data_IF_265836658133
#
_entry.id   IF_265836658133
#
_cell.length_a   1.000
_cell.length_b   1.000
_cell.length_c   1.000
_cell.angle_alpha   90.00
_cell.angle_beta   90.00
_cell.angle_gamma   90.00
#
_symmetry.space_group_name_H-M   'P 1'
#
loop_
_entity.id
_entity.type
_entity.pdbx_description
1 polymer ?
#
# COMPACT_ATOMS: atom_id res chain seq x y z
N UNK A 1 -36.28 33.01 67.22
CA UNK A 1 -34.79 33.41 66.58
C UNK A 1 -35.05 33.84 65.33
N UNK A 2 -35.33 34.98 64.61
CA UNK A 2 -34.57 36.46 65.39
C UNK A 2 -33.31 36.31 64.62
N UNK A 3 -33.44 37.71 63.46
CA UNK A 3 -32.60 38.25 63.30
C UNK A 3 -31.21 38.24 62.23
N UNK A 4 -30.65 38.91 61.56
CA UNK A 4 -30.23 39.85 60.85
C UNK A 4 -30.27 39.80 59.13
N UNK A 5 -30.93 40.59 57.97
CA UNK A 5 -30.71 41.55 57.60
C UNK A 5 -29.44 42.53 57.61
N UNK A 6 -29.71 42.55 56.10
CA UNK A 6 -28.80 44.32 55.31
C UNK A 6 -27.20 44.14 55.04
N UNK A 7 -26.67 44.42 54.16
CA UNK A 7 -26.98 46.00 53.16
C UNK A 7 -26.18 46.27 52.23
N UNK A 8 -26.76 46.98 50.61
CA UNK A 8 -26.59 47.87 50.43
C UNK A 8 -24.89 47.85 49.27
N UNK A 9 -24.42 48.12 48.10
CA UNK A 9 -25.11 49.13 47.05
C UNK A 9 -23.61 50.19 47.05
N UNK A 10 -23.27 50.86 45.67
CA UNK A 10 -23.76 51.78 44.81
C UNK A 10 -22.67 51.72 43.47
N UNK A 11 -23.25 52.17 42.72
CA UNK A 11 -22.35 53.28 41.18
C UNK A 11 -21.50 52.53 40.36
N UNK A 12 -21.37 52.60 39.64
CA UNK A 12 -22.31 53.36 38.44
C UNK A 12 -21.23 54.65 37.54
N UNK A 13 -20.77 54.39 36.09
CA UNK A 13 -20.45 55.52 35.23
C UNK A 13 -20.28 54.82 34.01
N UNK A 14 -20.98 55.03 32.90
CA UNK A 14 -21.90 56.13 32.07
C UNK A 14 -20.45 57.05 31.44
N UNK A 15 -20.77 56.85 29.91
CA UNK A 15 -19.94 57.91 29.09
C UNK A 15 -19.07 57.45 27.96
N UNK A 16 -19.71 57.55 26.39
CA UNK A 16 -20.97 58.03 25.91
C UNK A 16 -19.75 58.71 25.36
N UNK A 17 -20.02 58.24 23.88
CA UNK A 17 -19.94 59.45 22.93
C UNK A 17 -19.69 58.60 21.43
N UNK A 18 -20.21 58.13 20.51
CA UNK A 18 -21.25 58.94 19.40
C UNK A 18 -20.53 59.51 18.57
N UNK A 19 -20.01 59.57 17.84
CA UNK A 19 -20.38 60.21 16.07
C UNK A 19 -20.46 59.81 15.07
N UNK A 20 -21.60 59.93 14.23
CA UNK A 20 -21.62 59.22 13.42
C UNK A 20 -21.26 59.78 11.71
N UNK A 21 -21.40 59.06 10.56
CA UNK A 21 -21.78 59.49 9.44
C UNK A 21 -22.28 57.90 8.38
N UNK A 22 -23.45 57.89 8.26
CA UNK A 22 -24.19 58.39 7.23
C UNK A 22 -23.50 58.79 6.36
N UNK A 23 -24.07 58.34 4.69
CA UNK A 23 -25.38 57.18 4.56
C UNK A 23 -25.02 57.33 2.81
N UNK A 24 -25.18 56.21 1.62
CA UNK A 24 -25.87 56.39 1.01
C UNK A 24 -26.17 54.86 0.34
N UNK A 25 -27.72 54.63 -0.30
CA UNK A 25 -28.28 53.49 -1.30
C UNK A 25 -27.84 52.80 -2.02
N UNK A 26 -27.74 52.06 -2.72
CA UNK A 26 -28.78 51.62 -3.69
C UNK A 26 -28.22 50.59 -3.94
N UNK A 27 -29.80 49.58 -4.49
CA UNK A 27 -30.39 48.74 -4.56
C UNK A 27 -30.30 47.29 -4.30
N UNK A 28 -31.23 46.26 -4.31
CA UNK A 28 -30.88 44.66 -4.11
C UNK A 28 -31.99 44.51 -5.34
N UNK A 29 -30.84 43.67 -6.11
CA UNK A 29 -31.43 42.83 -7.24
C UNK A 29 -31.96 41.39 -6.76
N UNK A 30 -33.13 41.09 -6.40
CA UNK A 30 -34.07 39.81 -5.97
C UNK A 30 -33.94 38.86 -7.44
N UNK A 31 -33.28 38.28 -7.71
CA UNK A 31 -33.39 36.83 -8.34
C UNK A 31 -34.67 35.84 -7.80
N UNK A 32 -35.33 36.27 -8.72
CA UNK A 32 -36.25 35.30 -8.02
C UNK A 32 -36.22 34.10 -8.69
N UNK A 33 -36.01 32.96 -7.63
CA UNK A 33 -35.78 31.53 -8.11
C UNK A 33 -37.39 31.10 -8.02
N UNK A 34 -38.17 30.56 -9.23
CA UNK A 34 -39.05 29.91 -9.17
C UNK A 34 -38.95 28.50 -8.50
N UNK A 35 -39.91 28.19 -7.09
CA UNK A 35 -40.01 27.03 -6.39
C UNK A 35 -40.80 26.30 -7.89
N UNK A 36 -40.69 24.90 -8.09
CA UNK A 36 -41.59 23.85 -8.89
C UNK A 36 -41.47 22.97 -7.36
N UNK A 37 -43.10 22.46 -6.93
CA UNK A 37 -43.06 21.55 -5.89
C UNK A 37 -43.50 20.09 -6.48
N UNK A 38 -43.25 19.30 -6.29
CA UNK A 38 -43.80 18.01 -5.91
C UNK A 38 -44.30 17.21 -7.03
N UNK A 39 -43.90 16.10 -7.04
CA UNK A 39 -44.95 14.91 -8.12
C UNK A 39 -44.85 14.03 -7.17
N UNK A 40 -45.53 13.51 -6.25
CA UNK A 40 -45.75 12.12 -5.50
C UNK A 40 -46.10 11.63 -6.75
N UNK A 41 -45.74 9.70 -6.62
CA UNK A 41 -45.96 8.70 -7.95
C UNK A 41 -45.94 7.66 -7.11
N UNK A 42 -46.74 6.69 -5.87
CA UNK A 42 -46.88 5.85 -5.18
C UNK A 42 -47.66 4.72 -6.56
N UNK A 43 -46.63 3.66 -6.41
CA UNK A 43 -46.78 2.31 -7.61
C UNK A 43 -47.03 1.24 -7.05
N UNK A 44 -47.18 0.30 -5.81
CA UNK A 44 -47.85 -0.74 -5.66
C UNK A 44 -48.77 -1.41 -6.70
N UNK A 45 -48.12 -2.63 -7.09
CA UNK A 45 -48.94 -3.99 -7.80
C UNK A 45 -47.60 -4.62 -8.42
N UNK A 46 -48.02 -6.18 -8.93
CA UNK A 46 -48.69 -7.22 -7.97
C UNK A 46 -48.43 -8.48 -9.51
N UNK A 47 -48.14 -9.57 -8.52
CA UNK A 47 -48.56 -10.61 -9.28
C UNK A 47 -47.42 -11.37 -10.64
N UNK A 48 -47.25 -12.34 -10.74
CA UNK A 48 -47.89 -13.78 -10.28
C UNK A 48 -46.99 -14.59 -11.51
N UNK A 49 -46.64 -15.91 -11.52
CA UNK A 49 -46.27 -17.06 -12.25
C UNK A 49 -46.04 -16.94 -13.26
N UNK A 50 -45.02 -17.88 -14.35
CA UNK A 50 -45.31 -18.74 -14.70
C UNK A 50 -44.28 -20.10 -15.32
N UNK A 51 -44.08 -21.43 -15.03
CA UNK A 51 -43.89 -22.47 -15.74
C UNK A 51 -43.69 -22.64 -16.95
N UNK A 52 -42.67 -23.57 -17.52
CA UNK A 52 -42.35 -24.54 -18.34
C UNK A 52 -41.56 -24.07 -19.59
N UNK A 53 -40.97 -25.91 -19.34
CA UNK A 53 -40.16 -26.90 -20.64
C UNK A 53 -39.67 -25.71 -21.93
N UNK A 54 -38.14 -26.27 -22.23
CA UNK A 54 -37.91 -27.53 -22.56
C UNK A 54 -37.04 -27.29 -23.73
N UNK A 55 -36.47 -28.26 -24.69
CA UNK A 55 -35.69 -29.90 -24.39
C UNK A 55 -34.09 -29.93 -24.77
N UNK A 56 -34.12 -31.37 -24.29
CA UNK A 56 -32.98 -32.09 -25.13
C UNK A 56 -31.99 -31.42 -26.24
N UNK A 57 -31.00 -31.92 -25.26
CA UNK A 57 -29.83 -32.48 -26.40
C UNK A 57 -28.76 -33.64 -26.52
N UNK A 58 -29.44 -34.88 -26.40
CA UNK A 58 -28.67 -36.01 -26.58
C UNK A 58 -27.39 -36.27 -27.53
N UNK A 59 -25.97 -36.75 -26.92
CA UNK A 59 -25.06 -37.07 -27.62
C UNK A 59 -23.95 -37.57 -26.72
N UNK A 60 -23.99 -38.73 -26.22
CA UNK A 60 -23.06 -39.80 -25.87
C UNK A 60 -23.32 -40.73 -26.99
N UNK A 61 -21.93 -41.46 -27.50
CA UNK A 61 -20.87 -42.55 -27.21
C UNK A 61 -19.99 -42.30 -26.83
N UNK A 62 -19.32 -43.10 -25.86
CA UNK A 62 -18.90 -44.51 -25.27
C UNK A 62 -17.23 -44.92 -25.42
N UNK A 63 -16.85 -45.45 -24.78
CA UNK A 63 -16.11 -46.30 -24.59
C UNK A 63 -14.40 -46.19 -25.44
N UNK A 64 -13.57 -46.33 -24.92
CA UNK A 64 -11.90 -46.52 -25.58
C UNK A 64 -10.59 -46.32 -24.73
N UNK A 65 -10.45 -47.84 -23.79
CA UNK A 65 -9.43 -48.21 -23.66
C UNK A 65 -8.52 -47.78 -22.40
N UNK A 66 -8.74 -48.21 -21.08
CA UNK A 66 -6.99 -48.88 -20.74
C UNK A 66 -5.86 -49.25 -21.25
N UNK A 67 -4.64 -49.50 -20.70
CA UNK A 67 -3.62 -49.56 -19.68
C UNK A 67 -2.35 -49.03 -19.36
N UNK A 68 -1.60 -48.94 -18.98
CA UNK A 68 -0.67 -49.85 -18.13
C UNK A 68 0.13 -48.95 -17.23
N UNK A 69 0.37 -49.64 -15.81
CA UNK A 69 1.49 -49.53 -15.26
C UNK A 69 2.63 -49.10 -15.61
N UNK A 70 4.05 -48.95 -15.61
CA UNK A 70 5.26 -49.30 -15.31
C UNK A 70 6.43 -48.71 -14.83
N UNK A 71 6.72 -48.31 -13.67
CA UNK A 71 7.95 -47.89 -12.55
C UNK A 71 8.41 -49.47 -12.33
N UNK A 72 9.89 -49.49 -12.03
CA UNK A 72 10.86 -48.59 -12.15
C UNK A 72 12.37 -49.19 -13.09
N UNK A 73 13.40 -48.63 -12.61
CA UNK A 73 14.31 -49.38 -12.79
C UNK A 73 15.63 -48.06 -12.30
N UNK A 74 16.17 -48.35 -10.94
CA UNK A 74 17.46 -47.87 -10.38
C UNK A 74 18.77 -47.97 -11.74
N UNK A 75 19.71 -46.58 -11.69
CA UNK A 75 21.05 -47.20 -11.94
C UNK A 75 21.98 -46.55 -11.67
N UNK A 76 22.50 -46.31 -10.18
CA UNK A 76 23.87 -46.03 -10.13
C UNK A 76 25.10 -47.16 -9.06
N UNK A 77 26.33 -47.23 -9.12
CA UNK A 77 27.52 -45.66 -9.82
C UNK A 77 28.60 -46.54 -11.16
N UNK A 78 29.22 -46.11 -11.84
CA UNK A 78 30.48 -46.76 -11.93
C UNK A 78 31.77 -45.76 -11.07
N UNK A 79 32.70 -45.77 -10.36
CA UNK A 79 34.04 -45.34 -10.24
C UNK A 79 34.69 -45.86 -11.44
N UNK A 80 35.84 -44.78 -11.22
CA UNK A 80 37.18 -45.27 -11.43
C UNK A 80 38.38 -44.86 -11.09
N UNK A 81 39.11 -44.52 -10.19
CA UNK A 81 40.84 -44.40 -10.34
C UNK A 81 40.98 -42.90 -10.06
N UNK A 82 41.55 -42.43 -8.91
CA UNK A 82 43.24 -42.28 -8.54
C UNK A 82 43.74 -41.75 -9.27
N UNK A 83 44.60 -40.86 -8.78
CA UNK A 83 46.08 -40.66 -9.27
C UNK A 83 46.80 -39.78 -8.02
N UNK A 84 47.19 -40.24 -6.90
CA UNK A 84 48.03 -39.58 -6.51
C UNK A 84 49.14 -38.95 -6.87
N UNK A 85 50.04 -38.11 -6.90
CA UNK A 85 50.87 -37.29 -7.16
C UNK A 85 51.69 -36.50 -5.78
N UNK A 86 52.88 -36.60 -4.60
CA UNK A 86 53.04 -35.86 -4.11
C UNK A 86 54.67 -35.59 -4.92
N UNK A 87 54.89 -34.31 -3.61
CA UNK A 87 56.43 -34.00 -3.93
C UNK A 87 56.57 -32.03 -4.18
N UNK A 88 57.25 -31.33 -3.72
CA UNK A 88 57.94 -30.96 -3.32
C UNK A 88 59.07 -30.05 -3.93
N UNK A 89 59.58 -28.40 -3.66
CA UNK A 89 60.25 -27.87 -3.64
C UNK A 89 61.45 -27.98 -4.34
N UNK A 90 61.83 -26.74 -4.77
CA UNK A 90 63.09 -26.29 -4.48
C UNK A 90 63.18 -25.11 -5.24
N UNK A 91 63.37 -23.94 -4.47
CA UNK A 91 63.75 -22.39 -4.60
C UNK A 91 65.06 -21.86 -5.62
N UNK A 92 64.83 -21.29 -6.50
CA UNK A 92 66.36 -20.05 -6.79
C UNK A 92 65.68 -18.44 -7.44
N UNK A 93 65.67 -17.59 -6.94
CA UNK A 93 66.50 -16.32 -6.83
C UNK A 93 65.54 -15.38 -8.21
N UNK A 94 65.73 -14.02 -7.74
CA UNK A 94 65.68 -12.89 -8.14
C UNK A 94 66.40 -11.73 -8.97
N UNK A 95 65.89 -11.23 -10.06
CA UNK A 95 65.62 -9.43 -10.31
C UNK A 95 64.80 -8.88 -10.83
N UNK A 96 64.18 -8.03 -9.91
CA UNK A 96 63.67 -6.71 -10.36
C UNK A 96 63.02 -6.31 -11.35
N UNK A 97 61.86 -6.00 -11.28
CA UNK A 97 61.28 -4.85 -12.52
C UNK A 97 60.24 -4.16 -11.12
N UNK A 98 60.50 -2.92 -11.03
CA UNK A 98 59.73 -2.03 -10.82
C UNK A 98 58.86 -1.53 -11.44
N UNK A 99 57.36 -1.75 -11.15
CA UNK A 99 56.11 -1.36 -11.66
C UNK A 99 55.70 -0.76 -10.53
N UNK A 100 55.41 0.77 -10.51
CA UNK A 100 54.30 1.44 -9.32
C UNK A 100 53.14 1.10 -9.63
N UNK A 101 52.46 0.33 -8.38
CA UNK A 101 51.15 0.30 -8.35
C UNK A 101 50.87 1.11 -8.03
N UNK A 102 49.78 1.83 -9.25
CA UNK A 102 48.85 3.28 -8.98
C UNK A 102 47.86 2.58 -8.43
N UNK A 103 48.28 3.58 -6.86
CA UNK A 103 46.59 3.51 -6.39
C UNK A 103 45.62 4.26 -6.81
N UNK A 104 44.66 3.29 -7.25
CA UNK A 104 43.53 3.19 -7.74
C UNK A 104 42.80 3.93 -6.25
N UNK A 105 42.37 5.43 -6.23
CA UNK A 105 41.68 6.01 -5.82
C UNK A 105 39.99 5.02 -5.60
N UNK A 106 40.34 4.92 -4.01
CA UNK A 106 39.11 3.96 -3.52
C UNK A 106 37.90 4.99 -3.85
N UNK A 107 36.89 4.75 -4.61
CA UNK A 107 35.55 4.97 -4.63
C UNK A 107 35.31 5.65 -3.23
N UNK A 108 34.77 7.14 -3.08
CA UNK A 108 34.53 7.33 -1.83
C UNK A 108 33.07 6.22 -1.04
N UNK A 109 33.29 5.77 -0.27
CA UNK A 109 32.22 5.17 0.72
C UNK A 109 31.29 5.89 0.71
N UNK A 110 29.99 5.38 0.33
CA UNK A 110 28.64 5.97 0.60
C UNK A 110 28.49 6.52 1.98
N UNK A 111 28.21 7.53 2.07
CA UNK A 111 28.01 8.57 3.05
C UNK A 111 26.58 7.92 3.81
N UNK A 112 26.71 7.31 5.11
CA UNK A 112 25.88 6.70 5.76
C UNK A 112 24.83 7.25 5.40
N UNK A 113 23.46 6.96 4.79
CA UNK A 113 22.04 7.76 4.76
C UNK A 113 22.17 8.28 5.79
N UNK A 114 21.35 9.33 5.94
CA UNK A 114 20.92 9.73 7.32
C UNK A 114 19.04 9.57 7.44
N UNK A 115 18.96 8.88 8.39
CA UNK A 115 17.10 9.08 8.70
C UNK A 115 16.75 9.90 9.67
N UNK A 116 15.19 10.22 9.55
CA UNK A 116 14.70 11.23 9.75
C UNK A 116 13.43 10.76 10.62
N UNK A 117 12.56 11.10 11.73
CA UNK A 117 11.44 10.04 11.67
C UNK A 117 9.97 11.02 11.62
N UNK A 118 9.19 10.71 11.33
CA UNK A 118 7.74 11.72 11.02
C UNK A 118 6.94 11.16 12.03
N UNK A 119 6.24 12.39 12.80
CA UNK A 119 5.23 11.91 13.52
C UNK A 119 4.64 12.37 13.68
N UNK A 120 2.93 12.11 13.74
CA UNK A 120 1.23 12.59 13.62
C UNK A 120 1.30 13.19 14.38
N UNK A 121 0.47 14.37 13.98
CA UNK A 121 -0.39 15.32 15.14
C UNK A 121 -0.50 14.37 16.28
N UNK A 122 -0.29 14.33 17.31
CA UNK A 122 -1.56 13.12 18.70
C UNK A 122 -0.22 12.18 18.96
N UNK A 123 0.87 11.86 17.74
CA UNK A 123 1.72 11.13 18.09
C UNK A 123 1.11 9.40 18.02
N UNK A 124 0.06 9.02 17.03
CA UNK A 124 -0.61 8.43 16.96
C UNK A 124 0.14 7.16 15.57
N UNK A 125 0.82 8.08 14.82
CA UNK A 125 1.58 7.55 13.85
C UNK A 125 3.15 7.97 13.86
N UNK A 126 4.20 7.02 13.59
CA UNK A 126 5.11 7.59 12.93
C UNK A 126 5.90 6.31 12.52
N UNK A 127 6.75 6.87 11.73
CA UNK A 127 8.19 6.22 10.81
C UNK A 127 9.29 6.46 10.46
N UNK A 128 9.67 6.26 10.39
CA UNK A 128 11.44 6.69 9.97
C UNK A 128 11.67 6.75 8.08
N UNK A 129 11.91 7.77 7.48
CA UNK A 129 12.66 7.93 6.13
C UNK A 129 13.78 8.73 6.56
N UNK A 130 14.36 8.32 4.75
CA UNK A 130 15.72 9.20 4.21
C UNK A 130 15.54 10.25 4.57
N UNK A 131 16.71 10.73 5.31
CA UNK A 131 16.84 12.71 5.42
C UNK A 131 16.41 13.12 3.69
N UNK A 132 17.02 13.26 2.72
CA UNK A 132 16.91 13.26 1.36
C UNK A 132 15.26 13.16 1.21
N UNK A 133 14.06 12.72 1.65
CA UNK A 133 12.74 12.30 1.16
C UNK A 133 12.14 13.25 2.23
N UNK A 134 10.80 13.32 1.32
CA UNK A 134 10.11 14.66 2.16
C UNK A 134 8.66 14.18 2.74
N UNK A 135 8.51 14.42 3.50
CA UNK A 135 7.18 13.95 3.79
C UNK A 135 6.22 15.09 3.49
N UNK A 136 4.85 15.05 2.85
CA UNK A 136 3.90 15.82 3.10
C UNK A 136 2.42 15.34 3.17
N UNK A 137 1.67 16.65 3.22
CA UNK A 137 0.01 16.13 3.17
C UNK A 137 -0.33 15.52 1.80
N UNK A 138 -1.19 14.46 1.91
CA UNK A 138 -1.73 14.42 1.00
C UNK A 138 -2.44 15.12 0.19
N UNK A 139 -2.57 15.76 -1.16
CA UNK A 139 -3.27 16.68 -1.57
C UNK A 139 -4.81 16.35 -1.86
N UNK A 140 -5.49 16.89 -1.32
CA UNK A 140 -6.77 16.94 -1.54
C UNK A 140 -7.70 16.11 -0.35
N UNK A 141 -6.73 15.80 0.73
CA UNK A 141 -7.43 15.07 2.07
C UNK A 141 -7.67 16.37 2.72
N UNK A 142 -9.02 16.10 3.56
CA UNK A 142 -9.17 17.11 4.38
C UNK A 142 -8.49 17.17 5.93
N UNK A 143 -7.93 17.76 6.28
CA UNK A 143 -6.85 17.81 7.65
C UNK A 143 -8.11 17.45 8.80
N UNK A 144 -6.96 16.60 9.75
CA UNK A 144 -7.76 15.91 11.12
C UNK A 144 -9.07 15.18 11.21
N UNK A 145 -9.27 14.55 11.58
CA UNK A 145 -8.56 13.45 12.56
C UNK A 145 -7.38 12.19 11.54
N UNK A 146 -7.80 12.60 10.32
CA UNK A 146 -7.01 11.52 10.02
C UNK A 146 -5.53 11.66 9.46
N UNK A 147 -4.21 10.90 9.32
CA UNK A 147 -2.92 11.15 9.26
C UNK A 147 -3.38 10.66 7.36
N UNK A 148 -2.84 11.44 6.31
CA UNK A 148 -2.77 11.47 5.19
C UNK A 148 -1.85 12.43 4.70
N UNK A 149 -0.23 11.64 4.66
CA UNK A 149 1.07 11.45 3.81
C UNK A 149 1.66 10.70 2.96
N UNK A 150 1.69 11.61 1.96
CA UNK A 150 2.69 11.17 0.93
C UNK A 150 3.95 11.50 1.16
N UNK A 151 4.65 10.39 1.18
CA UNK A 151 6.23 10.08 0.79
C UNK A 151 6.53 10.44 -0.27
N UNK A 152 7.98 11.51 -0.79
CA UNK A 152 8.38 11.87 -1.92
C UNK A 152 9.66 11.56 -2.02
N UNK A 153 10.63 10.57 -3.24
CA UNK A 153 11.97 10.85 -2.79
C UNK A 153 12.42 11.87 -3.26
N UNK A 154 13.87 11.99 -3.67
CA UNK A 154 14.78 13.15 -4.06
C UNK A 154 14.46 13.97 -5.10
N UNK A 155 13.90 12.94 -5.98
CA UNK A 155 13.74 13.64 -7.31
C UNK A 155 12.10 13.98 -7.32
N UNK A 156 11.14 14.25 -5.98
CA UNK A 156 9.98 14.61 -6.14
C UNK A 156 8.93 13.13 -6.21
N UNK A 157 9.39 12.53 -6.59
CA UNK A 157 8.31 11.49 -6.80
C UNK A 157 7.73 10.29 -5.79
N UNK A 158 6.50 10.40 -5.53
CA UNK A 158 6.09 9.62 -4.21
C UNK A 158 6.07 8.08 -4.56
N UNK A 159 6.80 7.65 -3.39
CA UNK A 159 7.09 6.34 -3.72
C UNK A 159 5.95 5.76 -2.58
N UNK A 160 5.69 6.25 -1.32
CA UNK A 160 4.46 5.50 -0.78
C UNK A 160 3.70 6.73 0.00
N UNK A 161 2.23 6.75 0.24
CA UNK A 161 1.42 6.97 0.80
C UNK A 161 0.68 6.05 1.76
N UNK A 162 0.69 6.97 3.10
CA UNK A 162 0.28 6.70 4.24
C UNK A 162 -1.42 6.80 4.40
N UNK A 163 -2.21 6.31 4.95
CA UNK A 163 -3.47 6.60 5.35
C UNK A 163 -3.49 5.81 6.70
N UNK A 164 -4.34 6.43 7.74
CA UNK A 164 -4.43 5.99 9.00
C UNK A 164 -5.33 7.22 9.63
N UNK A 165 -6.98 6.89 9.62
CA UNK A 165 -8.43 7.57 10.08
C UNK A 165 -9.45 6.70 9.77
N UNK A 166 -10.26 7.50 9.45
CA UNK A 166 -11.99 7.16 8.91
C UNK A 166 -11.84 7.25 7.23
N UNK A 167 -12.23 5.95 6.57
CA UNK A 167 -11.59 5.69 5.42
C UNK A 167 -13.36 4.85 4.92
N UNK A 168 -13.12 5.15 3.54
CA UNK A 168 -14.33 4.67 2.77
C UNK A 168 -13.98 2.96 2.54
N UNK A 169 -15.42 2.47 1.62
CA UNK A 169 -14.92 0.99 1.72
C UNK A 169 -14.21 0.43 0.63
N UNK A 170 -13.66 -0.80 0.33
CA UNK A 170 -12.91 -1.16 -0.73
C UNK A 170 -13.73 -1.47 -1.71
N UNK A 171 -13.46 -1.26 -2.82
CA UNK A 171 -14.47 -2.02 -3.66
C UNK A 171 -13.53 -2.35 -5.36
N UNK A 172 -14.00 -3.07 -5.76
CA UNK A 172 -13.78 -4.47 -7.05
C UNK A 172 -14.27 -5.56 -7.65
N UNK A 173 -14.45 -5.95 -8.79
CA UNK A 173 -14.28 -6.96 -8.86
C UNK A 173 -13.23 -7.76 -9.68
N UNK A 174 -13.68 -8.80 -9.13
CA UNK A 174 -12.19 -10.07 -9.35
C UNK A 174 -12.84 -10.62 -10.96
N UNK A 175 -12.20 -10.02 -12.31
CA UNK A 175 -11.71 -10.36 -13.53
C UNK A 175 -11.10 -11.13 -14.04
N UNK A 176 -10.96 -11.94 -14.92
CA UNK A 176 -9.74 -12.93 -15.18
C UNK A 176 -8.39 -12.89 -14.25
N UNK A 177 -8.43 -13.82 -13.73
CA UNK A 177 -7.07 -14.08 -12.52
C UNK A 177 -5.91 -14.14 -13.47
N UNK A 178 -5.18 -14.06 -12.60
CA UNK A 178 -3.72 -14.24 -13.46
C UNK A 178 -2.84 -14.71 -12.60
N UNK A 179 -1.80 -15.25 -12.62
CA UNK A 179 -0.78 -15.81 -11.99
C UNK A 179 0.10 -14.77 -10.55
N UNK A 180 -0.03 -15.28 -9.35
CA UNK A 180 -0.13 -14.50 -8.45
C UNK A 180 0.96 -15.10 -7.73
N UNK A 181 2.09 -13.92 -7.54
CA UNK A 181 3.31 -14.30 -6.36
C UNK A 181 3.58 -13.28 -5.50
N UNK A 182 3.93 -13.56 -4.64
CA UNK A 182 4.47 -12.92 -3.43
C UNK A 182 5.88 -12.81 -3.36
N UNK A 183 6.55 -11.88 -3.59
CA UNK A 183 8.58 -12.03 -3.87
C UNK A 183 8.90 -11.84 -2.62
N UNK A 184 8.32 -10.51 -1.28
CA UNK A 184 8.57 -10.91 -0.40
C UNK A 184 7.78 -10.15 0.84
N UNK A 185 8.18 -10.92 1.54
CA UNK A 185 6.84 -10.49 3.04
C UNK A 185 7.71 -10.91 4.25
N UNK A 186 7.53 -9.66 5.41
CA UNK A 186 8.08 -9.33 6.61
C UNK A 186 6.78 -9.22 7.69
N UNK A 187 6.47 -10.37 8.53
CA UNK A 187 5.40 -9.87 9.47
C UNK A 187 5.56 -8.71 10.73
N UNK A 188 4.53 -7.65 10.50
CA UNK A 188 4.43 -6.18 11.47
C UNK A 188 3.75 -6.56 12.85
N UNK A 189 4.18 -6.05 14.19
CA UNK A 189 3.46 -5.75 15.16
C UNK A 189 2.19 -4.48 14.91
N UNK A 190 1.68 -4.83 13.83
CA UNK A 190 0.80 -3.54 14.06
C UNK A 190 -0.73 -3.88 14.70
N UNK A 191 -1.99 -3.06 14.90
CA UNK A 191 -3.05 -3.36 15.12
C UNK A 191 -4.18 -3.55 14.22
N UNK A 192 -4.81 -4.72 14.39
CA UNK A 192 -5.48 -5.13 13.59
C UNK A 192 -6.91 -6.09 13.55
N UNK A 193 -7.64 -6.16 13.09
CA UNK A 193 -9.48 -6.50 13.17
C UNK A 193 -8.92 -8.43 12.88
N UNK A 194 -8.32 -9.12 14.06
CA UNK A 194 -7.89 -10.16 13.79
C UNK A 194 -9.43 -11.48 13.72
N UNK A 195 -10.25 -10.90 14.21
CA UNK A 195 -11.73 -11.61 13.85
C UNK A 195 -12.72 -10.96 12.74
N UNK A 196 -12.26 -10.61 11.93
CA UNK A 196 -12.58 -10.20 10.40
C UNK A 196 -11.49 -11.76 9.69
N UNK A 197 -12.51 -12.11 8.81
CA UNK A 197 -12.54 -13.21 7.78
C UNK A 197 -11.65 -13.22 7.28
N UNK A 198 -10.67 -14.01 6.57
CA UNK A 198 -9.68 -14.45 5.81
C UNK A 198 -8.30 -13.16 6.44
N UNK A 199 -8.62 -13.12 7.37
CA UNK A 199 -7.46 -11.94 8.02
C UNK A 199 -6.14 -12.70 8.68
N UNK A 200 -5.15 -12.22 8.38
CA UNK A 200 -3.81 -13.20 8.72
C UNK A 200 -3.03 -11.93 9.37
N UNK A 201 -2.07 -11.87 10.59
CA UNK A 201 -1.13 -11.29 10.78
C UNK A 201 -0.35 -10.36 10.01
N UNK A 202 -0.48 -8.39 9.94
CA UNK A 202 0.04 -7.93 9.44
C UNK A 202 1.64 -8.01 9.06
N UNK A 203 1.74 -7.88 7.82
CA UNK A 203 3.27 -8.17 7.18
C UNK A 203 3.32 -6.84 5.91
N UNK A 204 4.39 -6.19 5.82
CA UNK A 204 5.20 -5.85 4.46
C UNK A 204 4.98 -6.70 3.75
N UNK A 205 4.45 -6.80 2.34
CA UNK A 205 4.90 -7.54 1.40
C UNK A 205 4.89 -6.99 0.17
N UNK A 206 5.42 -7.57 -0.93
CA UNK A 206 5.84 -6.92 -2.41
C UNK A 206 5.52 -8.30 -3.07
N UNK A 207 3.88 -8.11 -3.92
CA UNK A 207 3.37 -9.02 -4.65
C UNK A 207 2.91 -8.39 -6.14
N UNK A 208 2.95 -9.69 -6.82
CA UNK A 208 2.93 -9.67 -8.34
C UNK A 208 1.48 -10.15 -8.65
N UNK A 209 1.30 -9.28 -10.01
CA UNK A 209 0.38 -10.46 -11.15
C UNK A 209 1.11 -10.20 -12.26
N UNK A 210 1.04 -11.14 -12.42
CA UNK A 210 1.90 -12.26 -13.99
C UNK A 210 1.10 -11.95 -15.33
N UNK A 211 1.19 -10.76 -15.95
CA UNK A 211 0.23 -10.95 -17.36
C UNK A 211 1.67 -11.69 -18.23
N UNK A 212 1.23 -12.00 -19.52
CA UNK A 212 1.36 -12.38 -20.68
C UNK A 212 2.03 -11.09 -21.18
N UNK A 213 3.69 -11.36 -21.07
CA UNK A 213 4.95 -10.20 -21.23
C UNK A 213 4.57 -9.24 -20.37
N UNK A 214 4.16 -9.23 -19.26
CA UNK A 214 4.45 -7.92 -18.40
C UNK A 214 3.87 -8.38 -16.92
N UNK A 215 4.76 -7.95 -15.72
CA UNK A 215 4.67 -8.22 -14.21
C UNK A 215 3.98 -6.99 -13.49
N UNK A 216 3.13 -6.68 -13.16
CA UNK A 216 2.67 -6.13 -12.09
C UNK A 216 2.68 -6.10 -10.98
N UNK A 217 3.49 -4.93 -9.98
CA UNK A 217 4.07 -5.51 -8.78
C UNK A 217 3.97 -4.43 -7.73
N UNK A 218 3.50 -4.36 -6.94
CA UNK A 218 3.54 -3.37 -5.64
C UNK A 218 3.48 -4.01 -4.20
N UNK A 219 4.51 -3.00 -3.35
CA UNK A 219 4.85 -2.90 -2.12
C UNK A 219 3.58 -1.98 -1.47
N UNK A 220 3.45 -2.80 0.08
CA UNK A 220 2.59 -2.26 1.07
C UNK A 220 2.78 -2.60 2.32
N UNK A 221 1.60 -2.79 3.16
CA UNK A 221 1.08 -3.01 4.54
C UNK A 221 -0.02 -3.87 3.76
N UNK A 222 -0.14 -5.44 4.24
CA UNK A 222 -1.38 -6.40 4.14
C UNK A 222 -1.88 -7.07 5.32
N UNK A 223 -2.83 -7.23 5.89
CA UNK A 223 -3.23 -8.79 6.41
C UNK A 223 -4.13 -9.43 5.90
N UNK A 224 -4.22 -9.80 4.38
CA UNK A 224 -4.83 -10.41 3.98
C UNK A 224 -4.16 -11.12 3.21
N UNK A 225 -4.22 -12.69 2.81
CA UNK A 225 -3.80 -13.86 1.54
C UNK A 225 -4.55 -13.08 0.45
N UNK A 226 -3.64 -12.24 -0.41
CA UNK A 226 -4.27 -12.29 -2.34
C UNK A 226 -4.23 -13.67 -3.30
N UNK A 227 -4.34 -14.02 -3.88
CA UNK A 227 -4.14 -15.25 -4.72
C UNK A 227 -4.54 -16.87 -4.39
N UNK A 228 -5.78 -17.03 -4.57
CA UNK A 228 -6.26 -18.27 -3.63
C UNK A 228 -5.74 -19.18 -5.03
N UNK A 229 -5.44 -20.17 -4.89
CA UNK A 229 -5.17 -21.14 -5.82
C UNK A 229 -4.21 -20.65 -6.53
N UNK A 230 -2.63 -19.81 -5.77
CA UNK A 230 -1.89 -19.11 -6.84
C UNK A 230 -2.21 -18.06 -7.82
N UNK A 231 -3.57 -17.35 -8.03
CA UNK A 231 -4.07 -16.93 -9.18
C UNK A 231 -4.81 -15.54 -8.25
N UNK A 232 -4.55 -14.60 -8.80
CA UNK A 232 -5.21 -13.05 -8.39
C UNK A 232 -5.46 -12.68 -9.55
N UNK A 233 -6.82 -11.64 -9.99
CA UNK A 233 -7.07 -10.66 -10.48
C UNK A 233 -6.55 -9.38 -9.77
N UNK A 234 -6.57 -8.83 -8.63
CA UNK A 234 -6.18 -7.79 -7.86
C UNK A 234 -5.26 -7.88 -6.75
N UNK A 235 -5.25 -7.21 -6.32
CA UNK A 235 -5.07 -7.28 -4.60
C UNK A 235 -5.05 -6.01 -3.94
N UNK A 236 -5.01 -5.70 -2.71
CA UNK A 236 -4.95 -4.49 -1.52
C UNK A 236 -3.84 -4.43 -0.96
N UNK A 237 -3.18 -3.77 -0.76
CA UNK A 237 -2.11 -2.77 0.19
C UNK A 237 -2.78 -2.10 1.23
N UNK A 238 -3.43 -3.12 1.87
CA UNK A 238 -4.68 -2.35 3.30
C UNK A 238 -4.24 -3.59 4.39
N UNK A 239 -4.60 -2.40 5.48
CA UNK A 239 -4.75 -3.71 6.85
C UNK A 239 -6.18 -3.64 7.04
N UNK A 240 -6.96 -4.20 7.38
CA UNK A 240 -8.29 -4.23 8.20
C UNK A 240 -7.60 -4.02 9.77
N UNK A 241 -8.07 -2.78 10.15
CA UNK A 241 -7.79 -1.55 11.50
C UNK A 241 -8.68 -1.99 12.21
N UNK A 242 -8.43 -1.30 13.85
CA UNK A 242 -9.37 -1.09 15.06
C UNK A 242 -10.42 0.07 14.30
N UNK A 243 -11.82 0.09 15.59
CA UNK A 243 -12.71 1.17 14.71
C UNK A 243 -12.04 1.97 14.54
N UNK A 244 -11.56 3.03 15.04
CA UNK A 244 -10.96 4.52 14.64
C UNK A 244 -10.12 4.68 13.68
N UNK A 245 -9.63 3.03 12.41
CA UNK A 245 -8.95 3.22 11.48
C UNK A 245 -9.28 2.17 10.49
N UNK A 246 -10.64 1.71 10.32
CA UNK A 246 -11.66 0.46 9.61
C UNK A 246 -10.33 -0.26 8.83
N UNK A 247 -9.75 0.48 7.92
CA UNK A 247 -8.85 0.59 6.83
C UNK A 247 -7.71 1.39 7.57
N UNK A 248 -6.31 1.01 6.72
CA UNK A 248 -5.37 2.14 7.20
C UNK A 248 -3.94 0.86 5.68
N UNK A 249 -3.36 2.02 5.26
CA UNK A 249 -2.30 1.57 4.84
C UNK A 249 -0.79 2.52 4.70
N UNK A 250 -0.04 1.65 4.35
CA UNK A 250 0.87 2.56 3.66
C UNK A 250 1.74 1.89 2.34
N UNK A 251 1.86 2.37 1.43
CA UNK A 251 1.80 1.45 0.23
C UNK A 251 2.19 2.23 -1.17
N UNK A 252 2.90 2.32 -2.23
CA UNK A 252 3.22 2.92 -3.38
C UNK A 252 2.05 2.55 -4.26
N UNK A 253 0.60 1.47 -3.85
CA UNK A 253 -0.23 1.33 -4.42
C UNK A 253 -1.46 0.71 -3.93
N UNK A 254 -2.71 1.62 -3.32
CA UNK A 254 -3.61 0.79 -2.68
C UNK A 254 -4.16 -0.74 -3.13
N UNK A 255 -4.55 -0.46 -4.20
CA UNK A 255 -4.93 -1.51 -5.00
C UNK A 255 -4.24 -1.78 -6.45
N UNK A 256 -4.11 -2.73 -6.55
CA UNK A 256 -3.12 -3.44 -7.98
C UNK A 256 -4.43 -4.76 -8.69
N UNK A 257 -4.82 -4.50 -9.86
CA UNK A 257 -5.25 -4.82 -10.88
C UNK A 257 -4.56 -5.10 -11.67
N UNK A 258 -5.38 -6.73 -12.97
CA UNK A 258 -4.71 -6.94 -13.79
C UNK A 258 -4.89 -6.46 -14.77
N UNK A 259 -4.22 -6.07 -15.78
CA UNK A 259 -4.65 -5.38 -16.95
C UNK A 259 -4.50 -3.74 -16.55
N UNK A 260 -4.27 -3.08 -15.24
CA UNK A 260 -4.52 -2.07 -14.87
C UNK A 260 -3.11 -1.18 -15.07
N UNK A 261 -3.47 0.19 -15.71
CA UNK A 261 -2.01 0.68 -16.15
C UNK A 261 -1.84 2.41 -15.25
N UNK A 262 -1.83 1.80 -14.07
CA UNK A 262 -1.44 2.74 -13.20
C UNK A 262 -0.69 3.61 -13.14
N UNK A 263 -1.03 4.72 -14.32
CA UNK A 263 0.23 5.60 -14.17
C UNK A 263 -0.65 7.69 -13.78
N UNK A 264 -0.45 7.62 -12.65
CA UNK A 264 -0.24 8.63 -11.74
C UNK A 264 1.07 9.33 -11.88
N UNK A 265 1.55 10.36 -12.63
CA UNK A 265 2.66 10.81 -13.25
C UNK A 265 3.80 11.53 -12.44
N UNK A 266 2.97 11.57 -11.14
CA UNK A 266 3.71 11.91 -9.75
C UNK A 266 3.49 11.19 -8.99
N UNK A 267 3.29 10.03 -9.03
CA UNK A 267 3.24 8.61 -8.00
C UNK A 267 4.23 7.79 -9.05
N UNK A 268 5.03 6.64 -8.27
CA UNK A 268 5.92 5.94 -8.87
C UNK A 268 4.70 4.79 -8.84
N UNK A 269 3.31 4.62 -7.90
CA UNK A 269 2.41 3.89 -8.19
C UNK A 269 2.45 2.22 -7.99
N UNK A 270 2.26 1.02 -8.42
CA UNK A 270 2.25 -0.21 -8.74
C UNK A 270 3.29 -0.34 -10.13
N UNK A 271 4.09 -1.08 -10.17
CA UNK A 271 5.29 -0.83 -11.02
C UNK A 271 5.55 -1.88 -11.90
N UNK A 272 5.96 -1.83 -13.17
CA UNK A 272 5.28 -2.58 -14.17
C UNK A 272 7.16 -3.32 -14.51
N UNK A 273 6.78 -4.43 -14.62
CA UNK A 273 8.27 -4.71 -15.32
C UNK A 273 7.98 -6.23 -16.69
N UNK A 274 9.29 -6.43 -17.54
CA UNK A 274 8.87 -7.32 -18.48
C UNK A 274 9.08 -8.87 -17.83
N UNK A 275 9.59 -8.87 -16.76
CA UNK A 275 9.43 -10.28 -16.48
C UNK A 275 9.37 -10.05 -14.14
N UNK A 276 9.31 -11.74 -14.10
CA UNK A 276 9.14 -11.35 -12.65
C UNK A 276 10.83 -11.36 -12.10
N UNK A 277 11.63 -11.64 -12.97
CA UNK A 277 13.33 -11.40 -12.34
C UNK A 277 13.51 -10.28 -12.48
N UNK A 278 12.84 -9.20 -13.60
CA UNK A 278 13.10 -7.63 -13.51
C UNK A 278 12.57 -7.52 -12.12
N UNK A 279 11.34 -7.66 -12.01
CA UNK A 279 10.85 -7.32 -10.58
C UNK A 279 11.42 -7.72 -9.45
N UNK A 280 12.39 -9.01 -9.00
CA UNK A 280 12.82 -9.79 -8.17
C UNK A 280 14.34 -8.55 -8.19
N UNK A 281 14.86 -8.30 -9.22
CA UNK A 281 16.02 -7.59 -9.57
C UNK A 281 16.17 -6.41 -8.88
N UNK A 282 14.41 -5.45 -9.29
CA UNK A 282 14.53 -4.10 -8.53
C UNK A 282 14.20 -4.28 -6.86
N UNK A 283 14.07 -5.51 -6.29
CA UNK A 283 14.49 -5.39 -4.74
C UNK A 283 15.67 -5.18 -3.89
N UNK A 284 16.58 -5.21 -5.17
CA UNK A 284 18.27 -4.94 -4.85
C UNK A 284 18.47 -3.27 -4.70
N UNK A 285 17.38 -2.58 -5.23
CA UNK A 285 17.61 -1.13 -5.50
C UNK A 285 17.64 -0.39 -4.03
N UNK A 286 18.29 0.79 -3.99
CA UNK A 286 18.11 0.99 -3.02
C UNK A 286 16.61 1.84 -2.79
N UNK A 287 16.27 2.41 -3.82
CA UNK A 287 14.79 2.83 -3.51
C UNK A 287 13.93 1.81 -2.99
N UNK A 288 14.37 0.67 -3.72
CA UNK A 288 13.45 -0.84 -2.45
C UNK A 288 13.59 -0.86 -1.22
N UNK A 289 14.92 -1.13 -0.85
CA UNK A 289 15.71 -1.36 0.56
C UNK A 289 15.41 -0.16 1.27
N UNK A 290 15.10 0.87 1.15
CA UNK A 290 14.78 2.26 1.95
C UNK A 290 13.33 2.54 1.81
N UNK A 291 12.09 2.38 0.66
CA UNK A 291 11.15 1.80 1.04
C UNK A 291 10.39 0.82 1.68
N UNK A 292 10.84 -0.56 1.76
CA UNK A 292 11.10 -1.52 2.75
C UNK A 292 11.45 -1.06 4.48
N UNK A 293 12.52 -0.31 4.04
CA UNK A 293 12.96 -0.07 5.90
C UNK A 293 11.63 0.91 6.30
N UNK A 294 11.60 1.98 5.17
CA UNK A 294 10.75 3.03 5.94
C UNK A 294 9.24 2.39 6.94
N UNK A 295 8.32 1.88 5.15
CA UNK A 295 6.94 1.53 5.86
C UNK A 295 7.27 0.11 7.01
N UNK A 296 8.69 -0.65 7.43
CA UNK A 296 8.32 -1.42 8.21
C UNK A 296 8.79 -1.04 9.49
N UNK A 297 8.92 -0.07 9.68
CA UNK A 297 9.54 1.16 10.53
C UNK A 297 8.03 1.85 11.23
N UNK A 298 6.91 1.12 10.58
CA UNK A 298 6.01 2.08 10.78
C UNK A 298 5.10 1.67 12.62
N UNK A 299 5.34 2.61 13.41
CA UNK A 299 4.30 2.30 14.73
C UNK A 299 3.09 2.89 14.80
N UNK A 300 1.92 2.30 15.34
CA UNK A 300 0.71 3.22 15.62
C UNK A 300 0.47 2.83 17.01
N UNK A 301 0.05 3.60 17.36
CA UNK A 301 -0.08 3.48 18.69
C UNK A 301 -1.38 3.87 18.66
N UNK A 302 -2.41 3.08 19.28
CA UNK A 302 -3.47 3.05 19.74
C UNK A 302 -3.50 3.63 21.11
N UNK A 303 -4.78 4.45 21.62
CA UNK A 303 -4.95 5.06 22.07
C UNK A 303 -5.79 4.27 23.25
#
# INVERSE_FOLDING_TARGET
MNSTKDNITTEAAVGGAETAQHSAAKPARRLLWPRVAAGLALSTAMMVSTTACGPAGAGSPAAGQAATAASPATLTPTATATATVTATATETERPSSSASAAVTSAAPAPEPEEWRTYTSAGGKVSFDYPAQWTVAPTPGTGGAPNVDVDVADATGMVVASLHFGAGAGLGGACQNPVPYSVLDSMELALPYNASAADTITPRFAIRALQEPGRVTASYGITDRVAGKDGTSCMFYNVVTGPAESPFYYFTDAVQVNSGGTEQNGNRKGAKIFPSLEAAKAYMQTPEYVNAKRMITSLKINVG
#
